data_IF_751224043398
#
_entry.id   IF_751224043398
#
_cell.length_a   1.000
_cell.length_b   1.000
_cell.length_c   1.000
_cell.angle_alpha   90.00
_cell.angle_beta   90.00
_cell.angle_gamma   90.00
#
_symmetry.space_group_name_H-M   'P 1'
#
loop_
_entity.id
_entity.type
_entity.pdbx_description
1 polymer ?
#
# COMPACT_ATOMS: atom_id res chain seq x y z
N UNK A 1 -9.19 15.85 -3.25
CA UNK A 1 -9.13 14.98 -4.19
C UNK A 1 -9.08 13.30 -3.71
N UNK A 2 -9.82 12.66 -4.25
CA UNK A 2 -9.89 11.43 -4.21
C UNK A 2 -9.24 10.43 -5.09
N UNK A 3 -8.41 9.51 -4.51
CA UNK A 3 -7.67 8.37 -4.68
C UNK A 3 -8.71 7.60 -5.23
N UNK A 4 -8.70 7.31 -6.19
CA UNK A 4 -9.72 6.13 -6.76
C UNK A 4 -9.02 4.74 -7.57
N UNK A 5 -9.59 3.51 -7.28
CA UNK A 5 -9.18 2.73 -7.69
C UNK A 5 -8.81 1.00 -7.60
N UNK A 6 -9.32 0.96 -5.85
CA UNK A 6 -9.22 0.14 -5.04
C UNK A 6 -10.93 -0.85 -5.32
N UNK A 7 -10.83 -2.16 -5.69
CA UNK A 7 -12.33 -2.47 -5.91
C UNK A 7 -12.80 -2.94 -4.07
N UNK A 8 -11.77 -2.84 -3.45
CA UNK A 8 -12.49 -3.36 -1.81
C UNK A 8 -12.05 -2.41 -0.62
N UNK A 9 -12.57 -2.66 0.29
CA UNK A 9 -11.57 -1.64 1.71
C UNK A 9 -10.68 -1.40 1.54
N UNK A 10 -9.86 -0.68 1.32
CA UNK A 10 -8.68 0.27 1.34
C UNK A 10 -8.78 0.24 3.47
N UNK A 11 -7.46 -0.59 3.91
CA UNK A 11 -7.12 -1.19 5.30
C UNK A 11 -6.18 -0.48 5.73
N UNK A 12 -5.35 -0.05 5.28
CA UNK A 12 -3.69 0.66 5.56
C UNK A 12 -3.69 2.10 4.86
N UNK A 13 -3.58 2.62 4.98
CA UNK A 13 -2.49 3.79 4.17
C UNK A 13 -0.93 3.89 4.97
N UNK A 14 -0.26 4.10 4.39
CA UNK A 14 1.49 5.13 4.49
C UNK A 14 1.83 6.11 3.79
N UNK A 15 2.43 7.27 4.30
CA UNK A 15 2.88 7.97 3.33
C UNK A 15 4.12 8.39 3.45
N UNK A 16 5.13 8.20 2.21
CA UNK A 16 6.43 8.24 1.84
C UNK A 16 6.81 9.74 2.12
N UNK A 17 8.24 10.34 2.78
CA UNK A 17 8.10 11.55 2.66
C UNK A 17 8.99 12.04 1.45
N UNK A 18 10.06 11.03 0.97
CA UNK A 18 10.41 11.75 -0.52
C UNK A 18 10.85 10.67 -1.70
N UNK A 19 10.08 10.72 -2.91
CA UNK A 19 8.96 11.37 -3.24
C UNK A 19 7.69 11.32 -2.59
N UNK A 20 7.29 12.47 -2.88
CA UNK A 20 5.95 12.72 -2.01
C UNK A 20 5.05 11.64 -2.72
N UNK A 21 4.79 10.53 -1.94
CA UNK A 21 3.82 8.98 -2.36
C UNK A 21 3.17 8.51 -1.28
N UNK A 22 2.22 7.82 -1.30
CA UNK A 22 0.99 7.22 -0.68
C UNK A 22 1.00 6.30 -1.25
N UNK A 23 1.48 5.16 -0.15
CA UNK A 23 1.09 3.10 -0.46
C UNK A 23 -0.27 3.35 -0.13
N UNK A 24 -1.14 2.42 -0.24
CA UNK A 24 -2.42 1.65 0.44
C UNK A 24 -2.44 0.55 0.45
N UNK A 25 -3.01 0.14 1.12
CA UNK A 25 -3.38 -1.59 0.91
C UNK A 25 -4.51 -2.17 1.12
N UNK A 26 -5.57 -2.99 0.75
CA UNK A 26 -7.02 -3.19 0.71
C UNK A 26 -6.82 -4.66 0.24
N UNK A 27 -8.51 -5.07 1.14
CA UNK A 27 -9.03 -6.60 0.76
C UNK A 27 -9.18 -6.79 -0.78
N UNK A 28 -8.78 -6.19 -1.59
CA UNK A 28 -8.91 -6.49 -2.85
C UNK A 28 -7.55 -7.18 -3.04
N UNK A 29 -6.89 -7.47 -2.63
CA UNK A 29 -5.44 -8.10 -2.21
C UNK A 29 -4.85 -7.17 -3.51
N UNK A 30 -4.43 -6.36 -3.43
CA UNK A 30 -3.61 -4.88 -4.36
C UNK A 30 -3.24 -4.33 -3.21
N UNK A 31 -1.52 -3.84 -3.26
CA UNK A 31 -1.06 -2.36 -3.24
C UNK A 31 -1.02 -1.68 -4.26
N UNK A 32 -1.68 -0.37 -3.79
CA UNK A 32 -1.67 0.73 -4.54
C UNK A 32 -0.19 2.05 -4.45
N UNK A 33 0.76 2.34 -5.53
CA UNK A 33 1.16 3.43 -5.03
C UNK A 33 0.64 4.74 -5.86
N UNK A 34 0.85 6.05 -4.97
CA UNK A 34 0.00 6.85 -5.62
C UNK A 34 1.19 8.08 -5.37
N UNK A 35 1.77 8.75 -6.78
CA UNK A 35 2.03 10.35 -6.38
C UNK A 35 0.88 10.81 -6.23
N UNK A 36 1.09 11.94 -5.20
CA UNK A 36 0.09 12.81 -4.12
C UNK A 36 0.58 14.25 -5.46
N UNK A 37 1.69 14.21 -6.16
CA UNK A 37 1.35 15.35 -6.99
C UNK A 37 0.80 15.69 -8.24
N UNK A 38 0.51 14.40 -9.06
CA UNK A 38 0.19 13.94 -10.20
C UNK A 38 -1.58 13.57 -10.02
N UNK A 39 -1.62 13.55 -8.52
CA UNK A 39 -3.40 12.22 -8.05
C UNK A 39 -3.11 11.04 -9.04
N UNK A 40 -1.89 10.54 -9.02
CA UNK A 40 -2.50 8.93 -9.97
C UNK A 40 -1.93 7.75 -9.11
N UNK A 41 -2.32 6.76 -9.43
CA UNK A 41 -1.79 5.81 -9.15
C UNK A 41 -0.71 5.52 -10.06
N UNK A 42 0.05 5.35 -9.84
CA UNK A 42 1.78 4.77 -10.52
C UNK A 42 1.78 3.63 -10.30
N UNK A 43 1.17 2.81 -9.80
CA UNK A 43 1.75 1.46 -9.40
C UNK A 43 0.45 0.15 -9.09
N UNK A 44 0.16 -0.50 -8.99
CA UNK A 44 -0.36 -1.83 -8.82
C UNK A 44 0.32 -3.18 -8.60
N UNK A 45 0.72 -3.32 -7.45
CA UNK A 45 1.00 -4.78 -7.11
C UNK A 45 0.46 -5.44 -6.53
N UNK A 46 0.36 -6.85 -7.11
CA UNK A 46 -1.05 -7.98 -6.64
C UNK A 46 -0.01 -8.35 -5.40
N UNK A 47 -0.62 -8.52 -4.15
CA UNK A 47 0.13 -9.28 -3.02
C UNK A 47 -0.57 -10.68 -2.33
N UNK A 48 -1.53 -10.83 -3.19
CA UNK A 48 -1.79 -12.54 -2.83
C UNK A 48 -3.42 -12.59 -1.92
N UNK A 49 -3.17 -12.04 -0.85
CA UNK A 49 -3.84 -11.96 0.18
C UNK A 49 -4.19 -10.61 0.81
N UNK A 50 -5.36 -10.56 1.58
CA UNK A 50 -6.01 -9.14 2.17
C UNK A 50 -4.74 -8.45 3.21
N UNK A 51 -4.41 -7.14 2.34
CA UNK A 51 -3.22 -6.32 2.92
C UNK A 51 -4.72 -5.64 4.29
N UNK A 52 -3.96 -5.69 5.11
CA UNK A 52 -4.71 -5.44 6.64
C UNK A 52 -3.92 -4.42 7.43
N UNK A 53 -2.73 -4.42 6.94
CA UNK A 53 -1.49 -3.04 7.66
C UNK A 53 -0.51 -3.15 6.91
N UNK A 54 -0.13 -1.89 7.21
CA UNK A 54 1.29 -1.38 6.74
C UNK A 54 2.18 -0.57 6.82
N UNK A 55 3.56 -1.16 6.97
CA UNK A 55 4.46 -0.18 8.00
C UNK A 55 5.55 -0.31 6.77
N UNK A 56 6.46 1.08 7.85
CA UNK A 56 7.72 1.12 6.71
C UNK A 56 9.16 0.97 7.68
N UNK A 57 10.16 0.79 7.04
CA UNK A 57 11.22 0.10 7.55
C UNK A 57 11.99 1.45 8.07
N UNK A 58 11.97 1.95 7.43
CA UNK A 58 12.79 3.49 7.60
C UNK A 58 11.78 4.76 8.06
N UNK A 59 12.70 6.17 8.61
CA UNK A 59 11.79 7.64 8.24
C UNK A 59 11.52 7.95 6.76
N UNK A 60 12.32 7.10 5.84
CA UNK A 60 12.35 7.40 4.50
C UNK A 60 11.36 6.41 3.61
N UNK A 61 10.75 5.67 4.58
CA UNK A 61 10.08 4.75 3.65
C UNK A 61 10.65 3.66 2.68
N UNK A 62 11.53 3.37 2.57
CA UNK A 62 12.44 3.05 1.63
C UNK A 62 12.10 1.37 1.31
N UNK A 63 11.57 1.14 2.30
CA UNK A 63 10.92 -0.62 2.09
C UNK A 63 9.57 -0.45 3.39
N UNK A 64 8.57 -1.08 2.11
CA UNK A 64 6.82 -1.17 2.75
C UNK A 64 6.76 -2.58 3.35
N UNK A 65 6.34 -2.99 4.73
CA UNK A 65 6.34 -4.40 4.84
C UNK A 65 4.18 -4.82 5.25
N UNK A 66 3.41 -5.38 4.24
CA UNK A 66 2.63 -5.30 4.51
C UNK A 66 1.72 -6.51 5.04
N UNK A 67 1.10 -6.57 6.09
CA UNK A 67 0.41 -6.99 7.37
C UNK A 67 -0.74 -7.59 6.48
N UNK A 68 -0.78 -9.38 5.88
CA UNK A 68 -1.62 -10.06 5.23
C UNK A 68 -2.73 -10.62 5.87
N UNK A 69 -4.14 -11.09 5.84
CA UNK A 69 -4.74 -12.35 6.29
C UNK A 69 -4.45 -13.44 5.46
N UNK A 70 -3.24 -13.95 5.38
CA UNK A 70 -3.27 -15.52 5.19
C UNK A 70 -3.05 -16.31 6.66
N UNK A 71 -2.86 -17.40 6.21
CA UNK A 71 -2.88 -18.38 7.25
C UNK A 71 -1.62 -18.64 7.69
N UNK A 72 -0.63 -17.75 7.21
CA UNK A 72 0.61 -18.16 7.49
C UNK A 72 1.38 -16.72 7.37
N UNK A 73 1.70 -16.27 8.43
CA UNK A 73 2.49 -14.67 8.32
C UNK A 73 3.40 -14.15 7.90
N UNK A 74 2.74 -12.92 7.20
CA UNK A 74 3.44 -11.92 6.58
C UNK A 74 4.90 -12.03 5.16
N UNK A 75 4.16 -11.15 4.21
CA UNK A 75 4.97 -11.14 3.12
C UNK A 75 5.91 -9.82 2.93
N UNK A 76 7.18 -9.50 2.90
CA UNK A 76 7.55 -8.17 2.13
C UNK A 76 7.82 -8.22 0.61
N UNK A 77 7.18 -6.61 0.58
CA UNK A 77 7.74 -6.50 -1.05
C UNK A 77 8.55 -4.87 -1.55
#
# INVERSE_FOLDING_TARGET
HTLTGHSGKVMAAKYLQEPIKVVTGSHDRTLKVWDLRSIACIETKFAGSSCNDLVTTDSLGSTIISGHYDKNYASGI
#
